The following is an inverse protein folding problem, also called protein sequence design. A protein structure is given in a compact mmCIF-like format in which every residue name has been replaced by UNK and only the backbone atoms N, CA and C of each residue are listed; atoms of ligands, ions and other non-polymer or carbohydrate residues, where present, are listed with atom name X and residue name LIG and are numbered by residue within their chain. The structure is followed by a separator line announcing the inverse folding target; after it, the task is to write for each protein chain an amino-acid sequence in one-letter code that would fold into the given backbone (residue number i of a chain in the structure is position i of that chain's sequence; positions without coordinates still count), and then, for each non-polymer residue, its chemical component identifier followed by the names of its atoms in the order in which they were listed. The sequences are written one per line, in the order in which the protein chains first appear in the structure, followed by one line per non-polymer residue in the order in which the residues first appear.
data_IF_594858047936
#
_entry.id   IF_594858047936
#
_cell.length_a   1.000
_cell.length_b   1.000
_cell.length_c   1.000
_cell.angle_alpha   90.00
_cell.angle_beta   90.00
_cell.angle_gamma   90.00
#
_symmetry.space_group_name_H-M   'P 1'
#
loop_
_entity.id
_entity.type
_entity.pdbx_description
1 polymer ?
#
# COMPACT_ATOMS: atom_id res chain seq x y z
N UNK A 1 -8.47 1.02 -12.58
CA UNK A 1 -8.11 2.41 -12.03
C UNK A 1 -9.11 2.39 -10.51
N UNK A 2 -8.45 3.32 -9.43
CA UNK A 2 -9.04 3.14 -8.30
C UNK A 2 -10.09 4.48 -8.06
N UNK A 3 -11.11 4.32 -8.68
CA UNK A 3 -11.67 5.51 -7.93
C UNK A 3 -12.21 6.66 -7.00
N UNK A 4 -12.29 5.73 -5.83
CA UNK A 4 -12.26 6.36 -4.83
C UNK A 4 -11.07 7.38 -4.09
N UNK A 5 -9.61 7.01 -5.02
CA UNK A 5 -8.58 7.47 -5.03
C UNK A 5 -8.99 8.73 -5.87
N UNK A 6 -9.21 8.81 -7.11
CA UNK A 6 -9.72 9.98 -8.24
C UNK A 6 -10.53 11.14 -7.09
N UNK A 7 -11.75 10.26 -6.33
CA UNK A 7 -12.51 11.62 -5.90
C UNK A 7 -11.93 11.92 -4.54
N UNK A 8 -11.50 11.45 -4.30
CA UNK A 8 -10.71 12.47 -2.57
C UNK A 8 -10.05 13.04 -3.37
N UNK A 9 -8.71 13.11 -4.56
CA UNK A 9 -8.19 13.86 -5.41
C UNK A 9 -8.88 14.84 -5.59
N UNK A 10 -9.84 15.01 -6.46
CA UNK A 10 -10.93 16.19 -6.77
C UNK A 10 -11.32 16.93 -5.25
N UNK A 11 -11.97 16.32 -4.64
CA UNK A 11 -12.33 17.11 -3.42
C UNK A 11 -11.18 18.00 -2.75
N UNK A 12 -10.25 17.77 -3.12
CA UNK A 12 -9.28 18.38 -2.53
C UNK A 12 -8.21 17.81 -1.44
N UNK A 13 -8.71 16.27 -0.63
CA UNK A 13 -8.36 15.19 0.29
C UNK A 13 -7.46 14.43 -0.03
N UNK A 14 -6.18 14.90 -0.76
CA UNK A 14 -5.63 13.67 -1.43
C UNK A 14 -5.02 12.38 -0.53
N UNK A 15 -5.01 11.22 -0.65
CA UNK A 15 -4.75 10.48 0.47
C UNK A 15 -2.81 10.90 0.36
N UNK A 16 -2.28 10.51 1.40
CA UNK A 16 -0.65 10.59 1.46
C UNK A 16 -0.03 9.57 0.51
N UNK A 17 1.04 9.80 0.00
CA UNK A 17 1.36 8.68 -1.42
C UNK A 17 2.60 8.64 0.01
N UNK A 18 3.22 7.04 0.56
CA UNK A 18 4.30 6.45 0.84
C UNK A 18 4.69 5.76 -0.28
N UNK A 19 6.04 5.88 -0.69
CA UNK A 19 6.59 4.97 -1.72
C UNK A 19 7.98 4.97 -0.86
N UNK A 20 8.73 3.90 -2.00
CA UNK A 20 10.03 3.86 -1.83
C UNK A 20 10.61 3.21 0.06
N UNK A 21 11.64 3.79 -0.06
CA UNK A 21 12.19 3.90 1.57
C UNK A 21 11.14 4.21 3.09
N UNK A 22 10.10 5.10 2.36
CA UNK A 22 9.53 5.53 3.30
C UNK A 22 8.39 4.98 3.84
N UNK A 23 8.23 4.04 3.06
CA UNK A 23 7.07 2.68 2.77
C UNK A 23 7.33 1.53 4.14
N UNK A 24 9.06 1.23 3.79
CA UNK A 24 9.58 0.34 5.09
C UNK A 24 9.63 0.86 6.64
N UNK A 25 9.74 2.32 6.42
CA UNK A 25 9.42 3.21 8.06
C UNK A 25 7.86 2.97 8.60
N UNK A 26 6.75 2.43 7.62
CA UNK A 26 5.51 2.50 8.06
C UNK A 26 5.50 1.08 9.09
N UNK A 27 5.21 0.57 10.44
CA UNK A 27 5.15 -0.07 11.39
C UNK A 27 4.81 -1.55 10.61
N UNK A 28 3.78 -1.25 9.76
CA UNK A 28 3.13 -2.45 9.34
C UNK A 28 3.51 -3.13 8.41
N UNK A 29 4.66 -2.30 7.79
CA UNK A 29 5.05 -2.87 6.26
C UNK A 29 6.13 -4.41 6.23
N UNK A 30 6.44 -4.81 7.59
CA UNK A 30 7.33 -5.85 7.73
C UNK A 30 5.86 -7.37 7.34
N UNK A 31 4.90 -7.06 8.61
CA UNK A 31 3.86 -8.03 8.64
C UNK A 31 3.32 -8.00 7.13
N UNK A 32 2.77 -7.01 6.90
CA UNK A 32 1.83 -6.84 5.22
C UNK A 32 2.72 -7.83 4.51
N UNK A 33 4.37 -7.11 4.02
CA UNK A 33 4.85 -8.43 3.69
C UNK A 33 5.07 -9.72 3.69
N UNK A 34 5.14 -10.27 4.79
CA UNK A 34 5.16 -11.52 5.52
C UNK A 34 3.70 -11.91 5.03
N UNK A 35 2.30 -11.54 5.28
CA UNK A 35 1.01 -12.29 5.31
C UNK A 35 1.05 -12.24 3.46
N UNK A 36 1.41 -11.53 2.85
CA UNK A 36 1.40 -11.22 1.28
C UNK A 36 2.74 -12.85 0.94
N UNK A 37 3.52 -12.71 1.08
CA UNK A 37 4.78 -13.82 0.85
C UNK A 37 3.80 -15.15 1.26
N UNK A 38 3.37 -15.47 2.43
CA UNK A 38 2.16 -16.61 2.54
C UNK A 38 1.17 -16.79 2.03
N UNK A 39 0.75 -15.57 1.64
CA UNK A 39 -0.69 -15.73 0.82
C UNK A 39 -0.40 -16.57 -0.77
N UNK A 40 0.82 -15.68 -1.01
CA UNK A 40 1.08 -15.72 -2.78
C UNK A 40 2.34 -16.38 -2.73
N UNK A 41 2.87 -16.86 -1.74
CA UNK A 41 4.23 -17.72 -1.88
C UNK A 41 3.72 -18.86 -3.19
N UNK A 42 3.97 -18.74 -3.92
CA UNK A 42 3.74 -20.16 -5.08
C UNK A 42 4.51 -21.04 -5.26
N UNK A 43 4.05 -21.96 -4.93
CA UNK A 43 4.79 -23.36 -4.66
C UNK A 43 5.25 -23.48 -6.21
N UNK A 44 6.49 -23.66 -6.20
CA UNK A 44 7.15 -23.92 -7.91
C UNK A 44 7.20 -25.59 -7.51
#
# INVERSE_FOLDING_TARGET
ICLDVLERLLAGQPMGRIVGPEAMKFGGWQRLNAEYAKQFSTER
#
